data_IF_206897920277
#
_entry.id   IF_206897920277
#
_cell.length_a   1.000
_cell.length_b   1.000
_cell.length_c   1.000
_cell.angle_alpha   90.00
_cell.angle_beta   90.00
_cell.angle_gamma   90.00
#
_symmetry.space_group_name_H-M   'P 1'
#
loop_
_entity.id
_entity.type
_entity.pdbx_description
1 polymer ?
#
# COMPACT_ATOMS: atom_id res chain seq x y z
N UNK A 1 -5.69 20.26 5.49
CA UNK A 1 -5.21 19.84 7.11
C UNK A 1 -3.87 18.18 7.03
N UNK A 2 -3.10 18.47 8.31
CA UNK A 2 -1.93 17.62 7.78
C UNK A 2 -2.07 16.55 9.11
N UNK A 3 -3.43 15.74 8.56
CA UNK A 3 -3.66 14.40 9.53
C UNK A 3 -2.62 13.39 9.63
N UNK A 4 -1.50 13.22 8.80
CA UNK A 4 -0.07 12.79 9.45
C UNK A 4 1.29 13.18 10.02
N UNK A 5 1.06 14.73 10.34
CA UNK A 5 1.57 15.38 10.93
C UNK A 5 3.28 15.40 10.71
N UNK A 6 3.56 15.97 9.31
CA UNK A 6 4.40 16.24 8.33
C UNK A 6 5.17 17.43 8.45
N UNK A 7 4.04 18.11 8.75
CA UNK A 7 4.80 19.50 9.12
C UNK A 7 5.54 19.48 11.11
N UNK A 8 4.96 18.52 11.71
CA UNK A 8 5.47 18.15 12.73
C UNK A 8 7.42 17.58 12.54
N UNK A 9 6.95 16.65 11.84
CA UNK A 9 8.25 16.20 11.20
C UNK A 9 9.29 16.80 11.04
N UNK A 10 8.97 17.75 9.57
CA UNK A 10 9.89 18.57 9.42
C UNK A 10 10.47 19.47 10.73
N UNK A 11 9.41 20.54 11.51
CA UNK A 11 10.00 20.98 12.66
C UNK A 11 10.56 20.40 13.71
N UNK A 12 10.64 19.12 13.65
CA UNK A 12 11.75 17.98 14.75
C UNK A 12 12.85 18.14 14.37
N UNK A 13 13.34 17.83 12.74
CA UNK A 13 14.37 18.03 11.87
C UNK A 13 15.02 19.13 11.97
N UNK A 14 14.27 20.31 12.09
CA UNK A 14 14.57 21.76 12.08
C UNK A 14 15.61 21.88 13.77
N UNK A 15 14.68 21.05 14.63
CA UNK A 15 15.46 21.56 15.89
C UNK A 15 16.78 20.99 16.10
N UNK A 16 16.68 19.69 15.43
CA UNK A 16 17.71 18.85 15.75
C UNK A 16 19.17 19.25 15.15
N UNK A 17 18.71 19.90 13.90
CA UNK A 17 19.83 20.98 13.23
C UNK A 17 20.39 22.07 13.56
N UNK A 18 19.44 22.90 14.70
CA UNK A 18 19.64 23.68 15.34
C UNK A 18 20.83 22.87 16.38
N UNK A 19 20.45 22.01 17.52
CA UNK A 19 20.92 21.43 18.29
C UNK A 19 22.36 20.85 17.85
N UNK A 20 22.12 20.02 16.74
CA UNK A 20 23.95 19.89 16.43
C UNK A 20 24.91 20.52 15.43
N UNK A 21 24.24 21.97 15.44
CA UNK A 21 25.07 23.33 14.60
C UNK A 21 25.23 23.66 16.24
N UNK A 22 24.81 24.03 16.88
CA UNK A 22 24.83 24.99 18.37
C UNK A 22 25.93 24.07 19.29
N UNK A 23 25.73 22.69 19.60
CA UNK A 23 26.85 21.67 20.39
C UNK A 23 28.01 21.46 19.75
N UNK A 24 28.09 20.64 18.47
CA UNK A 24 28.66 20.05 18.07
C UNK A 24 29.50 18.65 18.47
N UNK A 25 29.09 18.46 19.83
CA UNK A 25 29.27 17.17 20.40
C UNK A 25 29.31 15.83 19.54
N UNK A 26 29.66 15.83 18.24
CA UNK A 26 29.96 14.92 17.64
C UNK A 26 30.77 14.58 16.63
N UNK A 27 31.34 13.55 15.92
CA UNK A 27 32.66 13.22 15.25
C UNK A 27 31.57 12.66 13.79
N UNK A 28 32.00 13.24 12.63
CA UNK A 28 31.78 13.28 11.06
C UNK A 28 31.21 13.99 10.42
N UNK A 29 30.00 13.82 10.05
CA UNK A 29 29.17 14.60 9.07
C UNK A 29 27.71 14.12 9.50
N UNK A 30 26.64 15.26 10.03
CA UNK A 30 25.21 15.50 9.69
C UNK A 30 24.36 15.79 8.27
N UNK A 31 24.38 14.65 7.83
CA UNK A 31 23.17 15.19 6.71
C UNK A 31 21.82 15.17 6.58
N UNK A 32 21.10 16.51 6.97
CA UNK A 32 19.78 16.36 7.06
C UNK A 32 18.69 16.30 5.43
N UNK A 33 17.63 15.33 5.79
CA UNK A 33 17.33 14.69 4.33
C UNK A 33 15.81 15.53 4.85
N UNK A 34 15.38 16.55 3.69
CA UNK A 34 13.96 16.62 4.12
C UNK A 34 13.22 16.04 2.24
N UNK A 35 12.84 14.87 2.78
CA UNK A 35 12.01 13.55 1.88
C UNK A 35 10.55 14.75 1.32
N UNK A 36 10.60 14.96 -0.08
CA UNK A 36 9.18 15.31 -0.80
C UNK A 36 8.29 13.52 -1.13
N UNK A 37 6.77 14.68 -1.18
CA UNK A 37 6.20 13.66 -1.88
C UNK A 37 6.16 11.82 -1.18
N UNK A 38 6.39 11.52 0.04
CA UNK A 38 6.27 10.60 1.09
C UNK A 38 4.78 9.70 0.48
N UNK A 39 3.72 10.56 0.65
CA UNK A 39 1.95 9.73 0.58
C UNK A 39 2.05 9.27 -0.89
N UNK A 40 2.74 8.33 -1.16
CA UNK A 40 2.22 7.51 -2.44
C UNK A 40 3.05 7.83 -3.95
N UNK A 41 3.75 9.01 -3.81
CA UNK A 41 4.46 9.54 -5.31
C UNK A 41 5.75 9.46 -5.06
N UNK A 42 6.27 8.06 -3.89
CA UNK A 42 7.36 8.07 -4.50
C UNK A 42 8.58 9.00 -4.27
N UNK A 43 9.01 9.87 -3.62
CA UNK A 43 9.89 11.00 -3.20
C UNK A 43 11.01 10.36 -3.03
N UNK A 44 11.07 9.42 -2.45
CA UNK A 44 12.93 8.88 -1.40
C UNK A 44 12.75 8.01 -2.39
N UNK A 45 11.99 7.24 -3.24
CA UNK A 45 13.10 6.85 -4.51
C UNK A 45 13.83 7.20 -5.28
N UNK A 46 12.85 8.55 -5.67
CA UNK A 46 13.13 9.53 -6.75
C UNK A 46 14.77 10.15 -6.54
N UNK A 47 15.06 10.38 -5.13
CA UNK A 47 15.89 10.59 -4.37
C UNK A 47 16.74 9.73 -4.07
N UNK A 48 17.10 8.60 -4.37
CA UNK A 48 17.70 7.43 -4.52
C UNK A 48 18.22 7.34 -5.92
N UNK A 49 17.51 7.37 -7.07
CA UNK A 49 18.00 7.22 -8.11
C UNK A 49 18.45 8.78 -8.74
N UNK A 50 18.44 9.82 -8.04
CA UNK A 50 19.11 10.61 -8.30
C UNK A 50 20.75 10.64 -7.51
N UNK A 51 20.72 9.45 -6.90
CA UNK A 51 22.03 9.23 -6.54
C UNK A 51 22.17 10.26 -5.17
N UNK A 52 21.54 9.99 -4.00
CA UNK A 52 21.54 10.46 -3.12
C UNK A 52 22.30 9.83 -2.04
N UNK A 53 23.09 8.65 -1.61
CA UNK A 53 23.93 7.62 -1.31
C UNK A 53 25.17 8.07 -1.84
N UNK A 54 25.27 8.29 -3.52
CA UNK A 54 26.57 8.41 -3.94
C UNK A 54 27.14 10.09 -3.55
N UNK A 55 26.05 10.86 -3.82
CA UNK A 55 26.72 12.54 -3.43
C UNK A 55 26.54 12.60 -1.73
N UNK A 56 26.09 12.00 -0.87
CA UNK A 56 26.00 11.93 0.33
C UNK A 56 25.99 10.72 1.00
N UNK A 57 27.25 9.81 0.84
CA UNK A 57 27.17 8.63 1.82
C UNK A 57 27.24 8.88 3.67
N UNK A 58 26.82 7.75 3.65
CA UNK A 58 26.51 7.72 5.19
C UNK A 58 26.70 6.29 5.86
N UNK A 59 26.99 6.28 6.97
CA UNK A 59 26.97 4.76 7.70
C UNK A 59 26.12 4.37 8.78
N UNK A 60 25.04 5.81 8.72
CA UNK A 60 23.47 4.86 9.89
C UNK A 60 22.82 5.93 8.42
N UNK A 61 21.57 5.74 8.91
CA UNK A 61 20.56 6.97 8.98
C UNK A 61 19.27 6.78 10.04
N UNK A 62 18.91 7.82 9.90
CA UNK A 62 17.58 7.90 11.30
C UNK A 62 16.26 8.62 10.72
N UNK A 63 15.57 7.71 11.06
CA UNK A 63 14.03 8.79 10.92
C UNK A 63 13.42 8.27 12.10
N UNK A 64 12.17 9.53 12.27
CA UNK A 64 11.06 10.04 13.37
C UNK A 64 9.80 9.93 12.86
N UNK A 65 8.78 9.29 13.42
CA UNK A 65 7.45 9.47 13.21
C UNK A 65 6.40 10.17 14.63
N UNK A 66 5.40 10.85 14.21
CA UNK A 66 5.18 10.86 15.67
C UNK A 66 4.18 9.85 15.25
N UNK A 67 3.45 9.69 16.54
CA UNK A 67 2.37 8.54 17.02
C UNK A 67 1.64 8.94 17.77
N UNK A 68 0.16 9.50 17.28
CA UNK A 68 -1.12 9.69 17.72
C UNK A 68 -1.75 8.68 19.06
N UNK A 69 -0.96 7.18 19.27
CA UNK A 69 -1.80 6.83 19.84
C UNK A 69 -0.54 6.42 21.26
N UNK A 70 0.87 6.75 20.77
CA UNK A 70 2.00 7.06 21.90
C UNK A 70 1.34 7.87 22.96
N UNK A 71 2.21 7.34 24.37
CA UNK A 71 2.04 8.61 24.91
C UNK A 71 3.01 10.08 25.13
N UNK A 72 2.55 10.86 25.69
CA UNK A 72 3.57 12.49 25.50
C UNK A 72 4.58 11.89 25.70
N UNK A 73 5.78 12.66 24.94
CA UNK A 73 7.33 12.87 25.51
C UNK A 73 7.85 11.24 25.30
N UNK A 74 7.04 10.09 24.97
CA UNK A 74 7.29 8.84 24.87
C UNK A 74 7.82 8.58 23.08
N UNK A 75 9.18 8.11 23.30
CA UNK A 75 9.78 7.21 22.27
C UNK A 75 9.56 6.32 22.32
N UNK A 76 9.48 5.61 21.30
CA UNK A 76 9.10 4.30 20.71
C UNK A 76 10.13 3.67 19.67
N UNK A 77 10.99 2.21 19.89
CA UNK A 77 11.52 2.15 18.71
C UNK A 77 11.25 0.65 18.58
N UNK A 78 10.61 0.07 17.48
CA UNK A 78 10.91 -1.33 17.02
C UNK A 78 11.92 -1.61 16.72
N UNK A 79 12.25 -3.15 17.55
CA UNK A 79 13.14 -3.88 17.09
C UNK A 79 12.95 -4.52 15.69
N UNK A 80 13.94 -4.75 14.62
CA UNK A 80 13.62 -5.19 13.66
C UNK A 80 12.44 -4.21 12.69
N UNK A 81 11.88 -5.09 11.90
CA UNK A 81 11.07 -4.56 11.03
C UNK A 81 10.04 -3.42 11.79
N UNK A 82 10.18 -2.27 11.44
CA UNK A 82 9.02 -1.17 11.74
C UNK A 82 7.82 -0.76 11.15
N UNK A 83 8.07 -0.77 9.84
CA UNK A 83 7.26 -0.18 8.64
C UNK A 83 7.13 -1.44 7.53
N UNK A 84 5.87 -1.48 7.69
CA UNK A 84 5.45 -2.13 6.51
C UNK A 84 5.70 -1.72 5.07
N UNK A 85 6.23 -2.43 3.93
CA UNK A 85 6.05 -2.13 2.47
C UNK A 85 4.34 -1.73 2.24
N UNK A 86 4.34 -0.72 1.16
CA UNK A 86 2.48 -0.16 0.37
C UNK A 86 2.55 -0.82 -0.82
N UNK A 87 1.62 -1.16 -1.41
CA UNK A 87 1.49 -1.38 -2.52
C UNK A 87 -0.08 -0.98 -3.00
N UNK A 88 -0.87 -0.55 -3.82
CA UNK A 88 -1.91 -0.25 -4.23
C UNK A 88 -2.13 -1.24 -5.70
N UNK A 89 -3.82 -1.53 -5.93
CA UNK A 89 -3.86 -2.50 -7.35
C UNK A 89 -5.75 -2.18 -7.59
N UNK A 90 -5.34 -2.02 -8.40
CA UNK A 90 -6.77 -1.38 -9.24
C UNK A 90 -7.02 -3.15 -10.16
N UNK A 91 -8.65 -3.41 -9.92
CA UNK A 91 -8.77 -4.86 -10.74
C UNK A 91 -9.95 -4.17 -11.46
N UNK A 92 -10.29 -4.14 -12.89
CA UNK A 92 -10.93 -4.10 -13.76
C UNK A 92 -12.04 -5.22 -14.08
N UNK A 93 -13.17 -5.31 -13.92
CA UNK A 93 -14.29 -6.58 -14.75
C UNK A 93 -14.76 -5.60 -16.04
N UNK A 94 -14.30 -6.20 -17.59
CA UNK A 94 -15.13 -6.11 -18.65
C UNK A 94 -15.94 -7.40 -19.01
N UNK A 95 -17.43 -7.11 -18.59
CA UNK A 95 -18.49 -8.19 -18.55
C UNK A 95 -19.61 -7.87 -19.78
N UNK A 96 -20.83 -8.17 -19.72
CA UNK A 96 -21.89 -8.23 -20.65
C UNK A 96 -23.17 -7.89 -19.69
N UNK A 97 -23.62 -6.20 -19.49
CA UNK A 97 -24.86 -6.13 -19.08
C UNK A 97 -25.87 -7.14 -19.92
N UNK A 98 -27.21 -6.84 -19.23
CA UNK A 98 -28.60 -7.01 -19.57
C UNK A 98 -30.05 -6.61 -19.19
N UNK A 99 -30.41 -6.86 -19.24
CA UNK A 99 -32.08 -6.81 -18.41
C UNK A 99 -32.01 -7.61 -17.24
N UNK A 100 -32.32 -7.08 -16.08
CA UNK A 100 -32.10 -7.92 -14.49
C UNK A 100 -33.15 -8.89 -14.67
N UNK A 101 -34.15 -8.97 -15.37
CA UNK A 101 -35.00 -9.94 -15.61
C UNK A 101 -34.63 -10.56 -16.39
N UNK A 102 -33.46 -10.73 -17.19
CA UNK A 102 -32.99 -11.39 -18.06
C UNK A 102 -31.45 -12.03 -17.96
N UNK A 103 -31.13 -12.71 -16.48
CA UNK A 103 -29.56 -12.85 -15.97
C UNK A 103 -28.78 -13.91 -17.13
N UNK A 104 -29.44 -14.94 -18.01
CA UNK A 104 -28.98 -15.97 -18.77
C UNK A 104 -28.24 -15.11 -19.95
N UNK A 105 -28.64 -13.80 -20.16
CA UNK A 105 -28.35 -12.86 -21.56
C UNK A 105 -26.88 -11.75 -21.07
N UNK A 106 -26.41 -12.17 -19.96
CA UNK A 106 -25.49 -11.59 -19.10
C UNK A 106 -24.54 -12.55 -19.12
N UNK A 107 -23.09 -11.59 -18.34
CA UNK A 107 -22.38 -12.26 -17.54
C UNK A 107 -22.65 -10.53 -16.63
N UNK A 108 -22.47 -11.14 -15.54
CA UNK A 108 -22.49 -10.39 -14.46
C UNK A 108 -21.65 -10.17 -13.26
N UNK A 109 -20.80 -8.88 -13.42
CA UNK A 109 -19.40 -8.37 -13.05
C UNK A 109 -19.93 -8.39 -11.26
N UNK A 110 -21.38 -7.99 -10.86
CA UNK A 110 -20.92 -8.20 -9.31
C UNK A 110 -21.28 -9.47 -8.43
N UNK A 111 -21.37 -10.39 -9.12
CA UNK A 111 -20.47 -11.94 -8.89
C UNK A 111 -19.88 -12.07 -8.66
N UNK A 112 -18.63 -11.88 -9.88
CA UNK A 112 -17.73 -11.58 -10.01
C UNK A 112 -16.98 -11.59 -8.76
N UNK A 113 -17.33 -9.93 -8.95
CA UNK A 113 -16.68 -9.40 -7.57
C UNK A 113 -16.52 -9.84 -6.52
N UNK A 114 -17.66 -10.59 -6.26
CA UNK A 114 -17.54 -11.05 -4.91
C UNK A 114 -17.35 -12.81 -4.57
N UNK A 115 -17.06 -12.89 -5.61
CA UNK A 115 -16.53 -14.77 -6.01
C UNK A 115 -14.92 -14.19 -6.29
N UNK A 116 -14.34 -12.82 -6.58
CA UNK A 116 -13.00 -12.87 -6.48
C UNK A 116 -12.46 -12.04 -4.79
N UNK A 117 -13.46 -11.61 -4.30
CA UNK A 117 -13.07 -10.80 -3.07
C UNK A 117 -13.18 -12.18 -1.93
N UNK A 118 -13.87 -13.21 -2.06
CA UNK A 118 -14.13 -14.09 -1.28
C UNK A 118 -12.76 -15.31 -1.21
N UNK A 119 -12.35 -15.34 -2.53
CA UNK A 119 -11.01 -16.16 -3.40
C UNK A 119 -9.64 -15.17 -2.42
N UNK A 120 -9.49 -14.17 -2.61
CA UNK A 120 -8.79 -13.18 -2.24
C UNK A 120 -8.32 -13.68 -0.85
N UNK A 121 -9.03 -13.23 0.10
CA UNK A 121 -8.97 -14.08 1.47
C UNK A 121 -8.72 -14.91 1.92
N UNK A 122 -8.21 -16.13 0.67
CA UNK A 122 -7.67 -17.56 1.16
C UNK A 122 -6.38 -17.26 0.99
N UNK A 123 -5.04 -16.15 0.37
CA UNK A 123 -4.27 -15.33 -0.12
C UNK A 123 -3.72 -15.63 1.08
N UNK A 124 -4.21 -14.56 2.04
CA UNK A 124 -3.75 -14.49 3.61
C UNK A 124 -4.04 -15.70 4.16
N UNK A 125 -4.91 -16.17 4.47
CA UNK A 125 -5.26 -17.09 5.66
C UNK A 125 -4.79 -18.36 4.92
N UNK A 126 -4.38 -18.92 3.74
CA UNK A 126 -4.18 -20.26 2.98
C UNK A 126 -3.08 -20.27 2.31
N UNK A 127 -2.33 -19.25 1.89
CA UNK A 127 -0.82 -19.02 1.16
C UNK A 127 0.08 -18.25 1.68
N UNK A 128 -0.12 -17.41 2.84
CA UNK A 128 0.94 -16.97 3.71
C UNK A 128 1.58 -17.49 4.45
N UNK A 129 2.65 -17.81 4.58
CA UNK A 129 3.70 -18.99 6.00
C UNK A 129 3.04 -18.29 7.20
N UNK A 130 2.34 -18.95 8.37
CA UNK A 130 2.36 -18.42 9.55
C UNK A 130 2.94 -17.87 10.24
N UNK A 131 4.36 -17.60 9.89
CA UNK A 131 5.09 -16.71 10.75
C UNK A 131 4.99 -15.55 9.97
N UNK A 132 4.52 -15.34 8.26
CA UNK A 132 4.93 -14.08 7.70
C UNK A 132 3.26 -13.15 8.02
N UNK A 133 3.91 -11.85 7.99
CA UNK A 133 2.59 -10.97 8.20
C UNK A 133 2.37 -10.24 6.61
N UNK A 134 1.08 -10.40 6.46
CA UNK A 134 0.45 -9.15 5.56
C UNK A 134 -0.84 -9.29 5.30
N UNK A 135 -1.00 -7.71 5.05
CA UNK A 135 -2.31 -7.23 5.03
C UNK A 135 -2.94 -7.29 3.39
N UNK A 136 -3.99 -7.63 3.15
CA UNK A 136 -4.79 -7.85 1.59
C UNK A 136 -6.01 -7.28 1.87
N UNK A 137 -6.55 -6.04 1.44
CA UNK A 137 -7.79 -5.40 1.68
C UNK A 137 -8.52 -4.84 0.60
N UNK A 138 -9.78 -5.02 0.01
CA UNK A 138 -10.39 -4.63 -0.82
C UNK A 138 -11.26 -3.44 0.08
N UNK A 139 -10.44 -1.85 -0.72
CA UNK A 139 -11.34 -0.84 -0.32
C UNK A 139 -12.56 -0.20 -1.00
N UNK A 140 -12.92 -0.70 -2.39
CA UNK A 140 -13.40 -0.01 -3.12
C UNK A 140 -14.31 -0.87 -3.72
N UNK A 141 -15.31 -1.11 -4.26
CA UNK A 141 -15.95 -1.81 -5.27
C UNK A 141 -16.82 -0.45 -6.01
N UNK A 142 -16.76 -0.21 -7.34
CA UNK A 142 -17.74 0.49 -7.97
C UNK A 142 -18.50 -0.43 -8.92
N UNK A 143 -19.91 -0.43 -9.26
CA UNK A 143 -20.27 -1.49 -10.43
C UNK A 143 -21.67 -0.33 -10.51
N UNK A 144 -22.44 -0.61 -11.55
CA UNK A 144 -24.03 -0.29 -11.47
C UNK A 144 -24.64 1.30 -11.23
N UNK A 145 -25.94 1.27 -12.17
CA UNK A 145 -26.30 2.15 -11.82
C UNK A 145 -28.20 2.50 -11.61
N UNK A 146 -28.44 1.14 -12.43
CA UNK A 146 -29.78 1.39 -12.32
C UNK A 146 -29.95 0.07 -11.43
N UNK A 147 -31.70 0.35 -10.94
CA UNK A 147 -31.89 -1.35 -10.17
C UNK A 147 -32.61 -2.86 -11.18
N UNK A 148 -33.08 -2.18 -12.25
CA UNK A 148 -32.90 -3.13 -13.39
C UNK A 148 -32.64 -3.48 -14.62
N UNK A 149 -30.41 -3.11 -14.44
CA UNK A 149 -30.06 -3.39 -15.56
C UNK A 149 -28.57 -4.02 -14.39
N UNK A 150 -28.30 -5.07 -15.19
CA UNK A 150 -26.80 -5.64 -14.76
C UNK A 150 -25.96 -5.15 -15.83
N UNK A 151 -24.94 -4.59 -14.81
CA UNK A 151 -23.80 -3.99 -15.42
C UNK A 151 -23.10 -4.45 -15.97
N UNK A 152 -22.26 -3.50 -17.17
CA UNK A 152 -20.86 -3.89 -18.36
C UNK A 152 -19.50 -4.21 -17.80
N UNK A 153 -19.71 -3.39 -16.37
CA UNK A 153 -18.47 -3.42 -15.78
C UNK A 153 -18.37 -3.10 -14.31
N UNK A 154 -17.33 -3.83 -13.58
CA UNK A 154 -16.54 -3.34 -12.49
C UNK A 154 -15.62 -2.99 -12.03
N UNK A 155 -15.02 -2.29 -10.97
CA UNK A 155 -13.83 -2.11 -10.21
C UNK A 155 -13.86 -2.44 -8.77
N UNK A 156 -12.91 -2.97 -8.47
CA UNK A 156 -12.39 -2.92 -7.07
C UNK A 156 -11.05 -2.86 -7.06
N UNK A 157 -10.89 -1.42 -5.99
CA UNK A 157 -9.60 -1.00 -5.82
C UNK A 157 -9.15 -1.51 -4.21
N UNK A 158 -7.66 -2.08 -4.06
CA UNK A 158 -7.37 -2.24 -2.43
C UNK A 158 -5.80 -1.85 -2.45
N UNK A 159 -5.62 -2.68 -0.94
CA UNK A 159 -4.24 -2.35 -0.63
C UNK A 159 -3.52 -3.60 -0.18
N UNK A 160 -2.29 -3.73 -0.19
CA UNK A 160 -1.15 -4.60 0.10
C UNK A 160 -0.41 -3.66 1.23
N UNK A 161 -0.11 -4.44 2.14
CA UNK A 161 0.87 -4.31 3.08
C UNK A 161 1.51 -5.67 3.69
N UNK A 162 2.97 -5.26 3.79
CA UNK A 162 3.89 -6.24 3.79
C UNK A 162 5.20 -6.44 4.50
N UNK A 163 6.13 -7.44 4.85
CA UNK A 163 7.04 -7.30 5.38
C UNK A 163 8.55 -7.49 4.67
N UNK A 164 8.10 -8.19 3.82
CA UNK A 164 9.25 -9.42 3.04
C UNK A 164 8.95 -8.93 1.57
N UNK A 165 9.96 -9.11 0.45
CA UNK A 165 9.31 -8.73 -0.83
C UNK A 165 8.80 -10.31 -1.57
N UNK A 166 9.40 -11.37 -0.66
CA UNK A 166 8.90 -13.02 -1.04
C UNK A 166 7.45 -13.34 -0.88
N UNK A 167 6.66 -12.13 0.44
CA UNK A 167 5.32 -12.40 0.75
C UNK A 167 4.88 -12.08 -0.15
N UNK A 168 5.54 -10.27 -0.83
CA UNK A 168 4.66 -9.41 -1.43
C UNK A 168 4.66 -10.38 -3.25
N UNK A 169 5.26 -10.61 -3.43
CA UNK A 169 5.66 -11.83 -4.84
C UNK A 169 4.29 -12.94 -4.56
N UNK A 170 4.64 -13.30 -3.50
CA UNK A 170 3.36 -14.30 -3.71
C UNK A 170 2.22 -13.91 -4.02
N UNK A 171 1.54 -12.96 -2.49
CA UNK A 171 0.38 -12.40 -3.09
C UNK A 171 0.41 -12.12 -5.13
N UNK A 172 1.15 -11.10 -5.06
CA UNK A 172 0.81 -10.50 -6.74
C UNK A 172 0.53 -11.68 -7.24
N UNK A 173 1.48 -12.98 -7.66
CA UNK A 173 1.41 -14.14 -8.17
C UNK A 173 -0.22 -14.88 -8.03
N UNK A 174 -0.38 -14.69 -6.37
CA UNK A 174 -2.11 -15.51 -6.41
C UNK A 174 -3.19 -14.61 -7.08
N UNK A 175 -3.08 -13.10 -6.96
CA UNK A 175 -4.25 -12.40 -7.31
C UNK A 175 -4.44 -12.62 -8.47
N UNK A 176 -3.32 -12.29 -9.35
CA UNK A 176 -3.21 -12.80 -10.87
C UNK A 176 -3.87 -13.82 -11.32
N UNK A 177 -3.51 -15.31 -10.63
CA UNK A 177 -4.08 -16.52 -10.56
C UNK A 177 -5.72 -16.50 -10.59
N UNK A 178 -5.97 -16.10 -9.44
CA UNK A 178 -7.18 -15.96 -8.96
C UNK A 178 -8.19 -15.19 -10.26
N UNK A 179 -7.63 -13.91 -10.93
CA UNK A 179 -7.86 -13.10 -11.83
C UNK A 179 -8.22 -14.04 -13.14
N UNK A 180 -6.83 -14.44 -13.82
CA UNK A 180 -6.98 -15.85 -14.78
C UNK A 180 -7.99 -16.82 -14.80
N UNK A 181 -8.11 -17.17 -13.60
CA UNK A 181 -9.10 -18.70 -12.92
C UNK A 181 -10.54 -17.87 -13.19
N UNK A 182 -11.25 -16.62 -12.83
CA UNK A 182 -12.28 -16.29 -13.00
C UNK A 182 -12.34 -15.74 -14.46
N UNK A 183 -11.63 -14.99 -15.38
CA UNK A 183 -11.67 -15.08 -16.56
C UNK A 183 -11.60 -16.15 -17.31
N UNK A 184 -11.51 -17.21 -17.30
CA UNK A 184 -11.66 -18.67 -17.84
C UNK A 184 -13.03 -19.34 -17.40
N UNK A 185 -13.38 -19.06 -15.95
CA UNK A 185 -14.74 -19.61 -15.71
C UNK A 185 -16.02 -18.46 -16.21
N UNK A 186 -15.85 -17.39 -16.43
CA UNK A 186 -16.58 -16.79 -16.83
C UNK A 186 -17.03 -16.24 -17.82
N UNK A 187 -15.68 -16.80 -18.59
CA UNK A 187 -15.38 -16.01 -19.87
C UNK A 187 -15.95 -14.18 -19.67
N UNK A 188 -14.73 -13.58 -19.35
CA UNK A 188 -14.71 -12.25 -19.10
C UNK A 188 -13.23 -11.93 -19.06
N UNK A 189 -13.31 -10.11 -19.22
CA UNK A 189 -11.85 -9.97 -19.35
C UNK A 189 -11.47 -9.24 -17.76
#
# INVERSE_FOLDING_TARGET
MHACGHDGHTTMLLGAAKHLSETRNFKGKAVLIFQPAEEGMGGARLMLEEGLFEKFPCSEIYGIHNSPNGRHSEISICKGKAMAGASFFDIKINAKGSHAAMPHQSIDPIIICSNLIDQMQAIVSRNTPPLESVVLSITQIHSGSAYNVIPEEAKLCGTIRYFSNEVYALVEERVKAICEGLETAYNVE
#
